data_IF_188952327692
#
_entry.id   IF_188952327692
#
_cell.length_a   1.000
_cell.length_b   1.000
_cell.length_c   1.000
_cell.angle_alpha   90.00
_cell.angle_beta   90.00
_cell.angle_gamma   90.00
#
_symmetry.space_group_name_H-M   'P 1'
#
loop_
_entity.id
_entity.type
_entity.pdbx_description
1 polymer ?
#
# COMPACT_ATOMS: atom_id res chain seq x y z
N UNK A 1 16.46 2.84 -1.36
CA UNK A 1 16.14 2.24 -0.58
C UNK A 1 14.24 2.38 -1.64
N UNK A 2 13.90 1.55 -0.73
CA UNK A 2 11.84 2.10 -1.14
C UNK A 2 11.06 1.68 0.11
N UNK A 3 10.40 2.78 0.38
CA UNK A 3 9.53 2.43 1.48
C UNK A 3 8.13 1.77 0.91
N UNK A 4 7.94 0.91 1.78
CA UNK A 4 6.71 -0.17 1.39
C UNK A 4 5.84 -1.12 2.79
N UNK A 5 4.92 -1.81 2.02
CA UNK A 5 4.37 -2.17 3.50
C UNK A 5 4.29 -3.80 3.30
N UNK A 6 4.85 -4.86 4.08
CA UNK A 6 4.43 -5.88 3.94
C UNK A 6 2.97 -6.45 3.71
N UNK A 7 2.49 -7.36 3.01
CA UNK A 7 1.13 -7.38 2.40
C UNK A 7 0.28 -8.35 3.48
N UNK A 8 1.12 -8.70 4.74
CA UNK A 8 0.37 -9.26 5.82
C UNK A 8 0.04 -8.64 7.12
N UNK A 9 0.43 -7.31 6.52
CA UNK A 9 0.35 -6.00 7.30
C UNK A 9 -0.63 -4.72 6.79
N UNK A 10 -0.83 -5.12 5.25
CA UNK A 10 -1.72 -4.35 4.77
C UNK A 10 -3.37 -4.32 5.28
N UNK A 11 -4.30 -5.69 5.58
CA UNK A 11 -5.22 -4.90 5.95
C UNK A 11 -5.38 -4.20 7.50
N UNK A 12 -4.29 -4.84 8.62
CA UNK A 12 -4.32 -3.90 10.07
C UNK A 12 -3.61 -2.55 9.38
N UNK A 13 -2.82 -2.02 8.62
CA UNK A 13 -2.03 -0.43 7.71
C UNK A 13 -3.95 -0.13 7.64
N UNK A 14 -4.93 -0.48 6.45
CA UNK A 14 -5.77 0.25 6.17
C UNK A 14 -6.82 0.42 6.95
N UNK A 15 -6.96 -0.56 8.13
CA UNK A 15 -7.83 -0.23 9.07
C UNK A 15 -7.15 1.02 9.76
N UNK A 16 -6.44 1.12 9.90
CA UNK A 16 -5.61 2.21 10.93
C UNK A 16 -5.97 3.74 10.17
N UNK A 17 -5.50 3.69 8.48
CA UNK A 17 -5.95 4.75 7.86
C UNK A 17 -7.25 5.08 7.94
N UNK A 18 -8.43 4.08 7.78
CA UNK A 18 -9.86 4.38 8.00
C UNK A 18 -10.30 4.84 8.95
N UNK A 19 -9.45 5.33 10.02
CA UNK A 19 -9.83 5.20 11.50
C UNK A 19 -9.26 7.10 11.67
N UNK A 20 -8.46 7.38 10.99
CA UNK A 20 -7.84 8.84 10.55
C UNK A 20 -6.25 8.62 11.08
N UNK A 21 -6.13 7.77 11.62
CA UNK A 21 -4.55 7.81 11.79
C UNK A 21 -3.60 7.72 10.44
N UNK A 22 -2.70 7.85 10.66
CA UNK A 22 -1.30 7.90 9.75
C UNK A 22 -1.14 6.58 9.23
N UNK A 23 -1.57 5.37 9.58
CA UNK A 23 -0.88 4.39 9.22
C UNK A 23 0.04 3.88 10.04
N UNK A 24 0.28 2.53 9.93
CA UNK A 24 1.95 2.08 10.69
C UNK A 24 2.86 2.59 9.20
N UNK A 25 3.45 2.63 10.29
CA UNK A 25 5.05 3.18 9.25
C UNK A 25 5.41 2.36 8.10
N UNK A 26 5.94 2.89 6.98
CA UNK A 26 6.02 2.22 5.56
C UNK A 26 7.50 1.51 6.01
N UNK A 27 7.83 0.41 6.04
CA UNK A 27 8.96 0.13 6.59
C UNK A 27 10.07 0.11 5.17
N UNK A 28 11.08 0.65 5.48
CA UNK A 28 12.53 1.07 5.04
C UNK A 28 12.80 -0.36 4.19
N UNK A 29 12.97 -0.93 2.75
CA UNK A 29 13.17 -2.06 2.48
C UNK A 29 14.61 -1.82 1.88
N UNK A 30 15.72 -2.28 2.22
CA UNK A 30 16.25 -2.59 1.34
C UNK A 30 16.98 -3.40 0.63
N UNK A 31 16.98 -3.68 -0.91
CA UNK A 31 17.06 -4.32 -1.68
C UNK A 31 18.59 -4.37 -2.14
N UNK A 32 19.55 -5.45 -1.87
CA UNK A 32 21.07 -5.11 -1.98
C UNK A 32 21.02 -6.20 -3.20
N UNK A 33 20.20 -6.05 -4.07
CA UNK A 33 20.54 -6.77 -5.34
C UNK A 33 20.52 -5.61 -6.95
N UNK A 34 21.84 -5.97 -7.46
CA UNK A 34 21.88 -4.87 -8.54
C UNK A 34 20.65 -4.76 -9.59
N UNK A 35 19.79 -5.63 -9.52
CA UNK A 35 18.53 -5.93 -10.23
C UNK A 35 17.26 -6.24 -9.38
N UNK A 36 16.05 -5.95 -9.83
CA UNK A 36 14.79 -6.71 -9.51
C UNK A 36 14.38 -7.45 -11.04
N UNK A 37 14.19 -8.77 -10.26
CA UNK A 37 13.61 -9.40 -11.32
C UNK A 37 12.67 -10.37 -11.69
N UNK A 38 11.48 -9.25 -10.48
CA UNK A 38 10.14 -9.56 -10.38
C UNK A 38 9.28 -8.20 -10.02
N UNK A 39 8.35 -7.78 -10.88
CA UNK A 39 7.29 -6.70 -10.22
C UNK A 39 6.01 -7.24 -10.91
N UNK A 40 5.37 -7.45 -9.90
CA UNK A 40 3.65 -7.05 -10.04
C UNK A 40 3.16 -6.39 -10.16
N UNK A 41 2.38 -6.02 -10.99
CA UNK A 41 1.49 -4.91 -11.48
C UNK A 41 0.00 -4.79 -10.28
N UNK A 42 -0.49 -4.18 -9.19
CA UNK A 42 -1.12 -3.84 -8.98
C UNK A 42 -2.87 -3.65 -9.98
N UNK A 43 -3.66 -4.70 -10.37
CA UNK A 43 -4.25 -4.51 -11.10
C UNK A 43 -5.80 -5.32 -11.01
N UNK A 44 -7.11 -4.75 -10.62
CA UNK A 44 -8.02 -5.82 -10.90
C UNK A 44 -8.54 -6.75 -11.91
N UNK A 45 -8.93 -7.47 -11.42
CA UNK A 45 -8.86 -9.23 -12.79
C UNK A 45 -10.49 -9.78 -12.36
N UNK A 46 -11.21 -9.08 -12.92
CA UNK A 46 -12.80 -9.71 -13.17
C UNK A 46 -13.14 -8.80 -12.19
N UNK A 47 -13.77 -9.80 -11.09
CA UNK A 47 -14.54 -9.25 -10.03
C UNK A 47 -13.40 -9.24 -8.51
N UNK A 48 -12.28 -8.99 -8.72
CA UNK A 48 -11.05 -9.39 -7.54
C UNK A 48 -10.63 -7.85 -7.75
N UNK A 49 -11.06 -6.72 -6.94
CA UNK A 49 -10.30 -5.61 -7.03
C UNK A 49 -9.09 -5.18 -6.24
N UNK A 50 -8.25 -4.46 -7.15
CA UNK A 50 -7.00 -4.61 -6.55
C UNK A 50 -6.38 -3.60 -5.40
N UNK A 51 -5.06 -4.10 -4.84
CA UNK A 51 -5.02 -3.49 -3.22
C UNK A 51 -5.36 -1.96 -3.03
N UNK A 52 -5.25 -1.30 -4.73
CA UNK A 52 -5.22 0.01 -4.08
C UNK A 52 -6.80 0.52 -4.06
N UNK A 53 -7.29 -0.05 -5.04
CA UNK A 53 -9.40 0.10 -5.13
C UNK A 53 -9.76 -0.70 -3.41
N UNK A 54 -8.97 -1.81 -2.77
CA UNK A 54 -9.51 -1.96 -1.78
C UNK A 54 -9.49 -1.32 -0.59
N UNK A 55 -7.87 -0.43 -0.76
CA UNK A 55 -7.93 0.60 0.26
C UNK A 55 -8.99 1.66 -0.10
N UNK A 56 -9.20 2.45 -1.47
CA UNK A 56 -9.99 3.46 -1.07
C UNK A 56 -11.53 3.65 -0.84
N UNK A 57 -11.95 2.35 -1.22
CA UNK A 57 -12.85 1.33 -0.52
C UNK A 57 -12.91 1.69 0.70
N UNK A 58 -12.52 1.31 1.59
CA UNK A 58 -12.06 1.18 3.07
C UNK A 58 -11.83 2.59 3.66
N UNK A 59 -11.15 3.45 3.14
CA UNK A 59 -10.18 4.81 3.58
C UNK A 59 -11.56 6.04 3.53
N UNK A 60 -11.77 5.74 2.06
CA UNK A 60 -12.61 7.04 1.23
C UNK A 60 -11.80 8.02 0.70
N UNK A 61 -10.44 7.79 0.54
CA UNK A 61 -10.12 8.53 -0.25
C UNK A 61 -9.39 8.01 -0.79
N UNK A 62 -8.25 7.99 -2.49
CA UNK A 62 -7.52 7.50 -2.76
C UNK A 62 -6.08 6.89 -2.17
N UNK A 63 -5.65 5.97 -2.70
CA UNK A 63 -4.26 5.65 -2.22
C UNK A 63 -2.95 6.56 -2.53
N UNK A 64 -3.17 7.22 -3.64
CA UNK A 64 -1.67 8.28 -4.13
C UNK A 64 -2.46 9.61 -3.07
N UNK A 65 -3.60 10.40 -2.72
CA UNK A 65 -3.90 10.88 -1.83
C UNK A 65 -3.45 10.40 -0.57
N UNK A 66 -4.07 9.28 -0.12
CA UNK A 66 -3.45 9.20 1.24
C UNK A 66 -1.73 9.51 1.34
N UNK A 67 -0.79 8.81 0.61
CA UNK A 67 0.90 9.10 0.73
C UNK A 67 1.24 10.23 0.30
N UNK A 68 0.81 10.88 -0.69
CA UNK A 68 1.14 12.60 -0.84
C UNK A 68 0.82 13.59 0.47
N UNK A 69 0.11 13.21 1.27
CA UNK A 69 -0.52 13.78 2.56
C UNK A 69 1.21 13.15 3.77
N UNK A 70 1.87 12.16 3.55
CA UNK A 70 2.63 11.35 4.77
C UNK A 70 4.15 11.74 4.06
N UNK A 71 4.54 12.39 2.94
CA UNK A 71 5.53 12.91 2.06
C UNK A 71 5.75 14.52 2.49
#
# INVERSE_FOLDING_TARGET
>A
VIEGIDLNSFDDWVRQAAAGGQGLSLSTVFFPLLRVEKLLLDAESGDVPSMAMQFEKRVGRSLQEFLDGLL
#
